data_IF_663237359734
#
_entry.id   IF_663237359734
#
_cell.length_a   1.000
_cell.length_b   1.000
_cell.length_c   1.000
_cell.angle_alpha   90.00
_cell.angle_beta   90.00
_cell.angle_gamma   90.00
#
_symmetry.space_group_name_H-M   'P 1'
#
loop_
_entity.id
_entity.type
_entity.pdbx_description
1 polymer ?
#
# COMPACT_ATOMS: atom_id res chain seq x y z
N UNK A 1 20.80 59.54 15.15
CA UNK A 1 21.29 60.04 16.76
C UNK A 1 20.59 59.55 17.53
N UNK A 2 20.88 58.58 18.08
CA UNK A 2 20.25 58.06 19.62
C UNK A 2 19.22 58.91 20.55
N UNK A 3 18.72 57.86 21.30
CA UNK A 3 19.11 56.73 21.73
C UNK A 3 17.70 55.91 23.24
N UNK A 4 17.82 54.90 23.29
CA UNK A 4 17.20 54.24 23.99
C UNK A 4 17.27 54.63 25.60
N UNK A 5 15.96 54.65 26.38
CA UNK A 5 16.07 55.42 27.53
C UNK A 5 14.79 53.89 28.43
N UNK A 6 14.40 53.22 28.68
CA UNK A 6 14.48 52.76 30.30
C UNK A 6 14.64 52.68 31.24
N UNK A 7 13.84 53.53 32.64
CA UNK A 7 13.84 53.09 33.91
C UNK A 7 12.91 53.45 34.70
N UNK A 8 12.42 53.06 35.85
CA UNK A 8 12.63 51.66 37.11
C UNK A 8 11.15 51.05 37.58
N UNK A 9 11.42 50.46 37.91
CA UNK A 9 10.07 49.73 38.99
C UNK A 9 10.31 50.32 40.44
N UNK A 10 9.10 50.07 41.32
CA UNK A 10 9.25 49.28 42.26
C UNK A 10 8.15 49.16 42.88
N UNK A 11 7.46 48.03 43.33
CA UNK A 11 6.39 47.42 44.71
C UNK A 11 6.85 45.97 44.51
N UNK A 12 6.98 45.94 45.79
CA UNK A 12 7.92 44.16 46.56
C UNK A 12 6.81 44.24 47.69
N UNK A 13 6.32 43.28 47.69
CA UNK A 13 5.67 42.64 48.45
C UNK A 13 5.94 40.74 48.63
N UNK A 14 6.28 40.34 49.69
CA UNK A 14 7.69 39.27 50.35
C UNK A 14 7.03 38.05 50.41
N UNK A 15 7.75 36.86 49.96
CA UNK A 15 7.53 35.36 49.94
C UNK A 15 7.00 34.86 51.27
N UNK A 16 6.71 34.51 51.59
CA UNK A 16 7.34 32.73 52.07
C UNK A 16 7.14 31.36 51.33
N UNK A 17 7.97 30.26 51.38
CA UNK A 17 8.41 29.11 51.81
C UNK A 17 7.90 27.89 50.36
N UNK A 18 9.27 27.48 50.46
CA UNK A 18 9.52 25.79 50.14
C UNK A 18 8.38 24.80 50.24
N UNK A 19 8.54 23.83 49.11
CA UNK A 19 7.89 23.03 48.98
C UNK A 19 9.45 22.22 47.58
N UNK A 20 10.20 21.25 48.24
CA UNK A 20 10.76 20.44 47.55
C UNK A 20 10.35 19.35 47.25
N UNK A 21 10.14 18.70 46.42
CA UNK A 21 9.75 16.81 46.28
C UNK A 21 9.82 16.96 44.47
N UNK A 22 11.15 16.07 44.63
CA UNK A 22 11.58 14.92 43.71
C UNK A 22 10.75 14.56 42.89
N UNK A 23 11.64 14.29 41.30
CA UNK A 23 11.64 13.28 40.45
C UNK A 23 10.28 12.76 39.94
N UNK A 24 10.12 13.39 38.48
CA UNK A 24 9.37 12.31 37.57
C UNK A 24 10.47 12.30 36.37
N UNK A 25 10.89 11.10 36.86
CA UNK A 25 11.73 10.60 35.84
C UNK A 25 10.78 9.18 35.59
N UNK A 26 10.21 9.91 34.17
CA UNK A 26 9.71 8.67 33.20
C UNK A 26 9.91 9.09 31.87
N UNK A 27 11.42 9.15 31.54
CA UNK A 27 11.65 8.85 30.21
C UNK A 27 11.81 7.25 30.18
N UNK A 28 10.36 6.98 29.83
CA UNK A 28 10.07 5.71 29.09
C UNK A 28 10.35 6.01 28.00
N UNK A 29 11.23 5.14 27.43
CA UNK A 29 11.70 5.08 25.91
C UNK A 29 10.72 4.55 25.19
N UNK A 30 9.25 4.91 24.77
CA UNK A 30 8.80 4.40 24.32
C UNK A 30 9.40 3.79 22.48
N UNK A 31 9.87 2.60 22.59
CA UNK A 31 10.30 1.73 21.77
C UNK A 31 8.61 2.12 20.82
N UNK A 32 8.81 3.14 19.73
CA UNK A 32 8.02 2.70 18.87
C UNK A 32 7.47 1.38 18.39
N UNK A 33 6.78 0.53 18.02
CA UNK A 33 6.70 -0.51 17.65
C UNK A 33 6.56 0.17 16.49
N UNK A 34 7.65 0.19 15.17
CA UNK A 34 7.57 0.80 14.00
C UNK A 34 6.71 -0.05 13.35
N UNK A 35 5.59 0.49 12.65
CA UNK A 35 4.95 -0.52 12.05
C UNK A 35 5.46 -1.01 10.70
N UNK A 36 5.31 -2.18 10.50
CA UNK A 36 6.42 -2.94 9.34
C UNK A 36 6.20 -2.11 8.12
N UNK A 37 7.78 -1.59 7.72
CA UNK A 37 8.31 -0.40 6.19
C UNK A 37 7.46 -0.91 5.38
N UNK A 38 6.98 -2.21 5.42
CA UNK A 38 6.02 -2.53 3.97
C UNK A 38 4.62 -2.23 3.80
N UNK A 39 4.60 -1.95 2.90
CA UNK A 39 2.95 -1.43 2.58
C UNK A 39 2.05 -2.78 3.05
N UNK A 40 0.88 -2.72 3.95
CA UNK A 40 0.32 -3.80 4.29
C UNK A 40 -0.55 -5.14 3.08
N UNK A 41 -0.59 -4.12 1.82
CA UNK A 41 -0.95 -4.93 0.74
C UNK A 41 0.01 -5.78 0.06
N UNK A 42 1.53 -5.52 0.22
CA UNK A 42 2.66 -6.49 -0.21
C UNK A 42 3.02 -7.53 0.95
N UNK A 43 2.66 -7.22 2.00
CA UNK A 43 3.28 -8.46 3.04
C UNK A 43 2.48 -9.90 2.53
N UNK A 44 1.49 -10.39 1.93
CA UNK A 44 0.24 -10.96 1.58
C UNK A 44 1.57 -11.67 0.06
N UNK A 45 1.29 -10.56 -0.37
CA UNK A 45 2.50 -10.73 -2.43
C UNK A 45 3.94 -11.44 -1.94
N UNK A 46 4.03 -11.50 -1.06
CA UNK A 46 5.41 -11.60 -0.75
C UNK A 46 5.41 -12.94 -0.18
N UNK A 47 4.81 -13.28 0.73
CA UNK A 47 4.49 -14.65 1.53
C UNK A 47 4.20 -15.60 0.41
N UNK A 48 3.21 -15.47 -0.54
CA UNK A 48 2.72 -16.26 -1.32
C UNK A 48 3.57 -16.24 -2.38
N UNK A 49 4.45 -15.55 -2.96
CA UNK A 49 5.48 -15.91 -3.92
C UNK A 49 6.50 -16.86 -2.96
N UNK A 50 7.48 -16.25 -1.91
CA UNK A 50 7.97 -17.38 -1.43
C UNK A 50 7.20 -18.84 -1.18
N UNK A 51 6.20 -18.65 -1.05
CA UNK A 51 5.50 -20.00 -0.25
C UNK A 51 5.44 -20.65 -1.75
N UNK A 52 5.07 -20.32 -2.96
CA UNK A 52 4.79 -21.07 -4.46
C UNK A 52 6.09 -21.44 -5.14
N UNK A 53 7.17 -20.20 -4.70
CA UNK A 53 8.30 -20.98 -5.32
C UNK A 53 8.88 -22.04 -4.60
N UNK A 54 8.85 -22.08 -3.52
CA UNK A 54 9.25 -23.63 -2.40
C UNK A 54 8.65 -24.44 -2.83
N UNK A 55 6.98 -24.24 -3.10
CA UNK A 55 6.30 -25.40 -3.68
C UNK A 55 6.75 -26.19 -5.01
N UNK A 56 7.08 -24.91 -5.81
CA UNK A 56 6.89 -25.33 -7.24
C UNK A 56 8.86 -25.91 -7.12
N UNK A 57 9.34 -26.10 -6.31
CA UNK A 57 10.87 -25.79 -6.36
C UNK A 57 11.66 -24.93 -7.51
N UNK A 58 10.94 -23.87 -7.77
CA UNK A 58 11.30 -22.05 -8.83
C UNK A 58 12.91 -21.83 -7.95
N UNK A 59 13.69 -22.02 -9.17
CA UNK A 59 14.63 -21.00 -8.75
C UNK A 59 14.33 -19.63 -9.36
N UNK A 60 14.72 -18.47 -8.20
CA UNK A 60 14.64 -17.05 -8.21
C UNK A 60 15.02 -16.65 -10.33
N UNK A 61 15.86 -17.43 -10.76
CA UNK A 61 16.33 -16.99 -12.18
C UNK A 61 15.69 -17.73 -12.90
N UNK A 62 15.16 -19.08 -13.05
CA UNK A 62 13.92 -19.99 -13.24
C UNK A 62 12.58 -19.12 -13.61
N UNK A 63 12.30 -19.01 -12.20
CA UNK A 63 10.75 -18.01 -12.20
C UNK A 63 11.58 -16.85 -13.08
N UNK A 64 12.03 -15.86 -12.92
CA UNK A 64 12.11 -15.15 -13.57
C UNK A 64 11.87 -14.86 -15.45
N UNK A 65 13.02 -15.95 -15.42
CA UNK A 65 13.01 -16.25 -17.14
C UNK A 65 11.61 -16.71 -17.93
N UNK A 66 10.77 -17.31 -16.78
CA UNK A 66 9.63 -17.81 -16.81
C UNK A 66 8.25 -16.71 -17.39
N UNK A 67 8.56 -15.74 -16.36
CA UNK A 67 7.59 -14.72 -16.14
C UNK A 67 8.15 -13.57 -16.96
N UNK A 68 9.43 -13.71 -17.68
CA UNK A 68 9.61 -12.28 -18.55
C UNK A 68 10.08 -11.16 -17.44
N UNK A 69 10.45 -11.09 -16.45
CA UNK A 69 10.57 -10.06 -15.45
C UNK A 69 12.24 -10.24 -14.92
N UNK A 70 12.67 -9.00 -13.96
CA UNK A 70 14.24 -9.13 -13.39
C UNK A 70 13.97 -9.81 -12.12
N UNK A 71 14.79 -10.54 -12.50
CA UNK A 71 15.11 -11.64 -11.02
C UNK A 71 15.34 -10.94 -9.91
N UNK A 72 16.10 -9.59 -10.07
CA UNK A 72 16.17 -8.72 -8.72
C UNK A 72 14.84 -7.94 -8.43
N UNK A 73 14.07 -8.05 -9.35
CA UNK A 73 12.77 -7.05 -8.90
C UNK A 73 11.86 -8.59 -7.73
N UNK A 74 11.74 -9.74 -8.13
CA UNK A 74 11.25 -10.50 -7.72
C UNK A 74 11.73 -10.78 -6.33
N UNK A 75 13.23 -10.58 -5.99
CA UNK A 75 14.11 -10.61 -4.66
C UNK A 75 13.29 -8.93 -3.52
N UNK A 76 13.20 -8.21 -4.52
CA UNK A 76 12.94 -6.97 -3.64
C UNK A 76 11.26 -7.01 -3.41
N UNK A 77 10.46 -7.96 -3.96
CA UNK A 77 9.10 -8.21 -3.80
C UNK A 77 9.08 -8.86 -2.61
N UNK A 78 9.89 -9.80 -2.73
CA UNK A 78 9.87 -10.78 -1.55
C UNK A 78 9.81 -10.30 -0.29
N UNK A 79 11.36 -8.99 -0.59
CA UNK A 79 11.63 -8.23 0.57
C UNK A 79 9.92 -7.21 1.10
N UNK A 80 9.52 -6.99 0.38
CA UNK A 80 8.00 -6.04 0.49
C UNK A 80 8.94 -4.49 -0.05
N UNK A 81 10.00 -4.45 -0.52
CA UNK A 81 10.67 -3.15 -0.84
C UNK A 81 10.36 -2.53 -2.11
N UNK A 82 9.20 -2.90 -3.23
CA UNK A 82 9.06 -2.50 -4.34
C UNK A 82 7.73 -2.37 -4.68
N UNK A 83 7.61 -1.73 -4.91
CA UNK A 83 5.57 -0.62 -5.48
C UNK A 83 6.05 -1.66 -7.08
N UNK A 84 5.00 -2.12 -7.53
CA UNK A 84 5.21 -2.72 -8.80
C UNK A 84 3.82 -2.80 -9.39
N UNK A 85 3.74 -2.72 -10.88
CA UNK A 85 2.47 -2.41 -11.68
C UNK A 85 1.60 -3.59 -11.86
N UNK A 86 0.65 -4.16 -11.77
CA UNK A 86 -0.46 -4.57 -12.03
C UNK A 86 -0.06 -5.86 -12.96
N UNK A 87 0.35 -5.32 -14.32
CA UNK A 87 0.74 -6.05 -15.38
C UNK A 87 2.09 -7.20 -14.82
N UNK A 88 2.64 -6.55 -14.18
CA UNK A 88 4.37 -7.54 -13.53
C UNK A 88 3.68 -8.87 -12.57
N UNK A 89 2.63 -7.83 -11.61
CA UNK A 89 2.12 -9.29 -10.84
C UNK A 89 1.53 -10.12 -11.60
N UNK A 90 0.77 -10.24 -12.88
CA UNK A 90 -0.02 -10.88 -13.56
C UNK A 90 1.15 -12.09 -14.18
N UNK A 91 2.21 -11.85 -14.70
CA UNK A 91 2.76 -12.33 -15.29
C UNK A 91 3.78 -12.89 -14.13
N UNK A 92 3.91 -12.74 -13.11
CA UNK A 92 4.24 -13.94 -12.17
C UNK A 92 3.44 -14.76 -11.51
N UNK A 93 1.68 -14.10 -11.34
CA UNK A 93 0.68 -14.72 -11.82
C UNK A 93 0.94 -16.15 -12.47
N UNK A 94 0.89 -16.47 -13.59
CA UNK A 94 0.96 -16.83 -15.17
C UNK A 94 1.73 -17.56 -14.88
N UNK A 95 3.43 -17.42 -14.50
CA UNK A 95 4.27 -18.45 -14.39
C UNK A 95 3.89 -19.46 -13.23
N UNK A 96 3.24 -19.12 -12.02
CA UNK A 96 3.09 -19.84 -11.26
C UNK A 96 1.92 -20.32 -11.60
N UNK A 97 1.28 -19.97 -12.37
CA UNK A 97 -0.14 -21.32 -12.65
C UNK A 97 -1.38 -20.46 -11.94
N UNK A 98 -1.89 -19.32 -11.01
CA UNK A 98 -2.23 -18.78 -9.92
C UNK A 98 -3.13 -17.41 -10.82
N UNK A 99 -4.28 -17.15 -10.19
CA UNK A 99 -5.08 -16.35 -10.68
C UNK A 99 -4.25 -15.10 -9.81
N UNK A 100 -4.44 -13.91 -10.56
CA UNK A 100 -3.56 -12.46 -9.74
C UNK A 100 -4.17 -11.91 -9.00
N UNK A 101 -5.08 -11.61 -8.43
CA UNK A 101 -6.11 -11.69 -7.08
C UNK A 101 -5.86 -12.43 -6.11
N UNK A 102 -5.69 -13.43 -6.16
CA UNK A 102 -5.48 -14.49 -5.26
C UNK A 102 -4.01 -14.27 -4.94
N UNK A 103 -2.79 -14.10 -5.94
CA UNK A 103 -1.89 -13.90 -5.48
C UNK A 103 -1.31 -12.40 -4.25
N UNK A 104 -2.47 -11.66 -4.27
CA UNK A 104 -2.22 -10.25 -3.72
C UNK A 104 -3.09 -10.87 -2.18
N UNK A 105 -3.42 -11.81 -2.05
CA UNK A 105 -4.98 -12.47 -1.23
C UNK A 105 -3.83 -13.48 -0.31
N UNK A 106 -5.39 -13.74 0.49
CA UNK A 106 -4.98 -14.63 1.61
C UNK A 106 -4.55 -15.96 1.16
N UNK A 107 -4.56 -16.84 0.24
CA UNK A 107 -5.09 -18.07 -0.48
C UNK A 107 -4.87 -17.98 -1.78
N UNK A 108 -3.48 -18.43 -2.49
CA UNK A 108 -3.68 -18.43 -3.89
C UNK A 108 -4.80 -18.99 -4.81
N UNK A 109 -5.10 -19.13 -5.38
CA UNK A 109 -6.12 -20.05 -6.45
C UNK A 109 -5.45 -20.47 -7.64
N UNK A 110 -5.50 -21.76 -7.87
CA UNK A 110 -5.26 -22.13 -9.29
C UNK A 110 -5.72 -21.62 -10.64
N UNK A 111 -5.13 -21.21 -11.52
CA UNK A 111 -5.71 -20.49 -12.38
C UNK A 111 -6.08 -21.59 -13.44
N UNK A 112 -7.40 -21.26 -14.21
CA UNK A 112 -7.90 -22.14 -14.86
C UNK A 112 -8.18 -21.46 -16.25
N UNK A 113 -8.40 -22.81 -17.36
CA UNK A 113 -8.36 -22.56 -18.68
C UNK A 113 -9.26 -21.10 -19.27
N UNK A 114 -9.05 -20.48 -20.03
CA UNK A 114 -10.08 -19.57 -20.54
C UNK A 114 -10.46 -17.93 -18.92
N UNK A 115 -9.26 -17.96 -18.20
CA UNK A 115 -9.46 -17.34 -17.34
C UNK A 115 -8.96 -15.67 -18.09
N UNK A 116 -9.77 -14.62 -17.92
CA UNK A 116 -9.83 -13.46 -18.78
C UNK A 116 -9.03 -12.30 -18.17
N UNK A 117 -8.45 -11.39 -19.49
CA UNK A 117 -7.23 -10.10 -18.71
C UNK A 117 -7.59 -9.87 -17.56
N UNK A 118 -6.59 -9.63 -16.87
CA UNK A 118 -6.28 -8.94 -15.18
C UNK A 118 -6.81 -7.84 -15.76
N UNK A 119 -6.33 -6.85 -16.49
CA UNK A 119 -7.09 -5.12 -16.92
C UNK A 119 -8.79 -4.89 -17.23
N UNK A 120 -9.25 -6.40 -18.22
CA UNK A 120 -10.37 -6.36 -18.27
C UNK A 120 -11.28 -6.48 -16.82
N UNK A 121 -11.14 -7.52 -15.79
CA UNK A 121 -11.20 -8.18 -14.46
C UNK A 121 -11.38 -6.51 -13.44
N UNK A 122 -10.28 -5.98 -13.17
CA UNK A 122 -9.93 -4.78 -12.76
C UNK A 122 -11.03 -3.55 -13.25
N UNK A 123 -11.15 -3.35 -14.45
CA UNK A 123 -11.89 -2.37 -14.87
C UNK A 123 -13.39 -2.19 -14.69
N UNK A 124 -13.82 -3.59 -14.56
CA UNK A 124 -15.37 -3.99 -14.53
C UNK A 124 -15.51 -4.30 -13.04
N UNK A 125 -14.51 -4.93 -11.86
CA UNK A 125 -15.02 -4.34 -10.90
C UNK A 125 -14.57 -3.27 -10.41
N UNK A 126 -13.91 -2.14 -10.79
CA UNK A 126 -13.71 -0.93 -10.29
C UNK A 126 -15.15 0.11 -10.43
N UNK A 127 -15.51 -0.38 -12.13
CA UNK A 127 -16.67 -0.03 -12.23
C UNK A 127 -17.85 -0.22 -11.63
N UNK A 128 -17.88 -1.40 -10.84
CA UNK A 128 -18.82 -1.71 -10.65
C UNK A 128 -19.20 -1.36 -9.34
N UNK A 129 -18.04 -1.35 -8.60
CA UNK A 129 -18.03 -1.16 -7.36
C UNK A 129 -17.97 0.38 -7.03
N UNK A 130 -17.72 1.16 -7.74
CA UNK A 130 -18.08 2.30 -7.79
C UNK A 130 -18.97 3.31 -7.68
N UNK A 131 -19.88 2.06 -9.01
CA UNK A 131 -21.48 2.65 -9.65
C UNK A 131 -22.13 1.70 -7.81
N UNK A 132 -22.14 1.21 -7.21
CA UNK A 132 -22.76 0.58 -6.03
C UNK A 132 -23.13 1.83 -4.99
N UNK A 133 -21.24 2.19 -5.14
CA UNK A 133 -21.53 3.39 -3.75
C UNK A 133 -22.29 4.37 -4.24
N UNK A 134 -22.93 5.08 -5.62
CA UNK A 134 -23.51 6.06 -6.48
C UNK A 134 -21.70 7.12 -6.20
N UNK A 135 -21.02 6.89 -6.56
CA UNK A 135 -19.74 7.48 -6.90
C UNK A 135 -19.56 7.91 -8.45
N UNK A 136 -19.00 8.86 -8.65
CA UNK A 136 -18.48 9.36 -9.87
C UNK A 136 -17.09 9.31 -10.00
N UNK A 137 -16.30 9.43 -11.10
CA UNK A 137 -14.61 8.82 -11.30
C UNK A 137 -14.50 10.19 -10.47
N UNK A 138 -14.48 11.48 -10.01
CA UNK A 138 -14.47 12.73 -9.42
C UNK A 138 -14.46 12.29 -7.90
N UNK A 139 -15.43 12.00 -7.72
CA UNK A 139 -15.71 11.35 -6.45
C UNK A 139 -14.90 10.57 -5.58
N UNK A 140 -14.87 9.63 -6.59
CA UNK A 140 -13.93 8.09 -6.41
C UNK A 140 -12.07 8.91 -6.33
N UNK A 141 -11.99 10.15 -6.74
CA UNK A 141 -10.83 10.36 -7.04
C UNK A 141 -10.59 11.24 -5.94
N UNK A 142 -10.94 12.10 -5.50
CA UNK A 142 -11.08 12.79 -4.54
C UNK A 142 -10.89 11.72 -3.10
N UNK A 143 -11.63 10.82 -3.38
CA UNK A 143 -11.36 10.15 -1.42
C UNK A 143 -10.45 9.09 -1.70
N UNK A 144 -9.83 8.39 -2.87
CA UNK A 144 -8.45 7.77 -2.98
C UNK A 144 -6.72 8.62 -2.98
N UNK A 145 -7.40 10.03 -3.22
CA UNK A 145 -6.11 10.74 -3.61
C UNK A 145 -5.36 10.06 -5.18
N UNK A 146 -6.51 9.62 -6.39
CA UNK A 146 -5.89 9.79 -7.12
C UNK A 146 -7.07 9.78 -8.63
N UNK A 147 -6.17 10.59 -9.09
CA UNK A 147 -6.87 11.31 -10.09
C UNK A 147 -8.14 11.06 -11.19
N UNK A 148 -8.83 12.21 -11.26
CA UNK A 148 -10.07 11.54 -12.09
C UNK A 148 -9.23 10.63 -13.56
N UNK A 149 -8.55 11.42 -13.55
CA UNK A 149 -7.71 11.01 -15.28
C UNK A 149 -7.36 9.71 -15.49
N UNK A 150 -6.86 9.33 -13.89
CA UNK A 150 -6.09 7.86 -13.88
C UNK A 150 -7.37 7.21 -13.45
N UNK A 151 -8.30 7.19 -12.77
CA UNK A 151 -9.68 6.39 -12.85
C UNK A 151 -9.82 5.88 -14.52
N UNK A 152 -10.16 6.94 -14.63
CA UNK A 152 -10.94 6.70 -16.47
C UNK A 152 -9.81 5.94 -16.92
N UNK A 153 -8.88 6.45 -16.91
CA UNK A 153 -8.04 5.39 -18.20
C UNK A 153 -7.84 3.79 -17.51
N UNK A 154 -8.22 3.61 -16.40
CA UNK A 154 -7.89 2.00 -15.62
C UNK A 154 -9.16 2.06 -16.28
N UNK A 155 -10.64 2.36 -16.01
CA UNK A 155 -12.06 1.70 -16.17
C UNK A 155 -11.98 1.50 -17.83
N UNK A 156 -11.21 2.05 -18.79
CA UNK A 156 -11.24 1.74 -19.99
C UNK A 156 -9.84 1.03 -20.49
N UNK A 157 -9.51 0.38 -19.59
CA UNK A 157 -8.51 -0.65 -19.95
C UNK A 157 -7.41 0.34 -20.24
N UNK A 158 -6.91 1.11 -20.84
CA UNK A 158 -6.09 2.28 -21.03
C UNK A 158 -4.72 2.92 -20.37
N UNK A 159 -4.71 2.01 -19.18
CA UNK A 159 -3.47 2.41 -18.42
C UNK A 159 -3.21 1.27 -17.61
N UNK A 160 -1.79 0.80 -17.62
CA UNK A 160 -1.58 -0.06 -16.42
C UNK A 160 -0.89 0.56 -15.01
N UNK A 161 -2.17 0.27 -14.12
CA UNK A 161 -1.77 1.01 -12.81
C UNK A 161 -0.45 -0.05 -11.95
N UNK A 162 -0.11 1.04 -11.02
CA UNK A 162 0.81 0.40 -9.68
C UNK A 162 -0.34 -0.30 -8.83
N UNK A 163 0.11 -1.74 -7.73
CA UNK A 163 -0.66 -1.71 -6.79
C UNK A 163 -0.41 -0.95 -6.08
N UNK A 164 0.26 0.17 -5.62
CA UNK A 164 -0.07 1.16 -4.31
C UNK A 164 -1.80 2.07 -4.77
N UNK A 165 -1.91 2.03 -6.34
CA UNK A 165 -2.55 2.78 -7.18
C UNK A 165 -4.04 1.97 -6.44
N UNK A 166 -3.81 1.18 -6.68
CA UNK A 166 -5.00 -0.12 -6.39
C UNK A 166 -5.66 -0.40 -5.43
N UNK A 167 -4.60 -0.48 -4.16
CA UNK A 167 -4.47 -0.38 -3.02
C UNK A 167 -5.14 1.05 -2.53
N UNK A 168 -4.91 1.88 -3.17
CA UNK A 168 -5.71 3.39 -2.30
C UNK A 168 -7.34 3.58 -2.94
N UNK A 169 -7.54 2.54 -4.32
CA UNK A 169 -8.82 2.88 -5.31
C UNK A 169 -9.53 1.44 -4.09
N UNK A 170 -8.76 0.38 -3.85
CA UNK A 170 -9.67 -0.66 -3.15
C UNK A 170 -10.13 -0.24 -1.86
N UNK A 171 -9.29 0.56 -0.99
CA UNK A 171 -9.48 1.15 0.45
C UNK A 171 -10.87 1.99 0.37
N UNK A 172 -10.92 3.27 -0.97
CA UNK A 172 -11.80 4.26 -1.01
C UNK A 172 -13.05 3.42 -1.37
N UNK A 173 -13.08 2.57 -1.26
CA UNK A 173 -14.49 1.56 -2.20
C UNK A 173 -14.37 0.32 -0.87
N UNK A 174 -14.23 0.27 0.07
CA UNK A 174 -14.30 -0.47 1.27
C UNK A 174 -14.11 -1.98 0.91
N UNK A 175 -13.18 -2.45 -0.07
CA UNK A 175 -12.42 -3.22 -0.18
C UNK A 175 -11.33 -4.22 -0.25
N UNK A 176 -11.01 -5.30 -0.21
CA UNK A 176 -9.57 -5.67 -0.42
C UNK A 176 -9.25 -5.65 -1.79
N UNK A 177 -7.65 -5.36 -1.87
CA UNK A 177 -7.20 -5.25 -3.01
C UNK A 177 -7.46 -6.32 -3.86
N UNK A 178 -7.32 -8.48 -3.19
CA UNK A 178 -8.08 -9.23 -3.67
C UNK A 178 -9.26 -9.00 -4.41
N UNK A 179 -10.33 -8.82 -3.54
CA UNK A 179 -11.70 -8.53 -4.03
C UNK A 179 -11.79 -7.17 -5.11
N UNK A 180 -10.75 -6.48 -5.38
CA UNK A 180 -10.63 -5.54 -6.50
C UNK A 180 -10.25 -5.96 -7.94
N UNK A 181 -9.26 -7.38 -7.50
CA UNK A 181 -8.45 -8.12 -8.85
C UNK A 181 -9.18 -9.81 -8.82
N UNK A 182 -9.79 -9.81 -8.22
CA UNK A 182 -10.61 -11.23 -8.45
C UNK A 182 -12.14 -11.16 -8.81
N UNK A 183 -12.77 -12.19 -10.06
CA UNK A 183 -13.83 -12.03 -10.20
C UNK A 183 -15.21 -12.74 -9.01
#
# INVERSE_FOLDING_TARGET
>A
MNTVGVPKAKGREILPQSICTKAFEANTFLVSAEAPDTPPFLAPLAANLIALRAKGNWSLGALAEQARVNPRMIRLMEQGQVNVSLNTVDKLARALGVTTGSLVGLRPVARQDGDALIEEVLAHKLVSARKALMLTQDTLGQRSGVSMYVIAHIERQARNPSLQTLAKLAASLDLSLEALLSK
#
